data_IF_067626187344
#
_entry.id   IF_067626187344
#
_cell.length_a   1.000
_cell.length_b   1.000
_cell.length_c   1.000
_cell.angle_alpha   90.00
_cell.angle_beta   90.00
_cell.angle_gamma   90.00
#
_symmetry.space_group_name_H-M   'P 1'
#
loop_
_entity.id
_entity.type
_entity.pdbx_description
1 polymer ?
#
# COMPACT_ATOMS: atom_id res chain seq x y z
N UNK A 1 -0.89 -5.14 9.27
CA UNK A 1 -1.88 -4.42 9.81
C UNK A 1 -0.98 -3.21 10.34
N UNK A 2 -1.65 -1.74 9.88
CA UNK A 2 -0.82 -0.35 10.70
C UNK A 2 -1.42 -0.46 11.88
N UNK A 3 -0.54 0.09 12.37
CA UNK A 3 -0.79 0.40 14.04
C UNK A 3 -0.55 1.50 14.68
N UNK A 4 -1.30 2.43 15.04
CA UNK A 4 -1.05 4.10 15.57
C UNK A 4 -1.46 4.10 17.35
N UNK A 5 -0.66 5.24 17.92
CA UNK A 5 -1.14 5.13 19.42
C UNK A 5 -1.42 6.59 19.10
N UNK A 6 -2.18 6.75 19.66
CA UNK A 6 -2.61 8.44 20.41
C UNK A 6 -2.34 8.72 21.39
N UNK A 7 -1.94 10.08 21.99
CA UNK A 7 -1.69 10.53 22.98
C UNK A 7 -2.13 10.22 23.67
N UNK A 8 -3.43 10.02 23.81
CA UNK A 8 -4.79 9.12 24.68
C UNK A 8 -4.61 7.90 25.06
N UNK A 9 -3.43 7.34 24.65
CA UNK A 9 -3.05 5.84 24.23
C UNK A 9 -4.00 4.74 23.57
N UNK A 10 -5.31 5.55 22.78
CA UNK A 10 -6.50 4.82 21.61
C UNK A 10 -5.35 4.46 20.73
N UNK A 11 -5.53 3.15 20.76
CA UNK A 11 -4.84 2.21 19.32
C UNK A 11 -5.45 2.73 17.96
N UNK A 12 -5.47 3.03 16.88
CA UNK A 12 -5.73 3.20 15.24
C UNK A 12 -5.15 1.95 15.08
N UNK A 13 -5.78 0.82 14.28
CA UNK A 13 -5.46 -0.14 13.46
C UNK A 13 -5.90 -0.18 12.33
N UNK A 14 -5.48 -0.28 11.16
CA UNK A 14 -5.42 -0.16 10.16
C UNK A 14 -5.26 -1.26 9.22
N UNK A 15 -6.26 -1.73 8.74
CA UNK A 15 -6.01 -3.00 7.53
C UNK A 15 -5.04 -2.87 6.19
N UNK A 16 -4.21 -3.31 6.22
CA UNK A 16 -3.10 -3.56 5.14
C UNK A 16 -4.13 -3.24 3.57
N UNK A 17 -4.65 -4.58 3.91
CA UNK A 17 -6.16 -4.48 3.26
C UNK A 17 -7.20 -3.19 2.78
N UNK A 18 -7.09 -2.36 3.83
CA UNK A 18 -8.00 -0.94 3.98
C UNK A 18 -7.31 0.27 3.34
N UNK A 19 -5.75 -0.04 3.34
CA UNK A 19 -4.96 0.88 2.54
C UNK A 19 -4.84 0.72 1.65
N UNK A 20 -4.80 -0.52 1.66
CA UNK A 20 -4.78 -0.97 -0.24
C UNK A 20 -6.07 -0.18 -1.16
N UNK A 21 -7.25 -0.45 -0.70
CA UNK A 21 -8.72 0.28 -1.22
C UNK A 21 -8.26 1.80 -1.44
N UNK A 22 -7.44 2.77 -0.07
CA UNK A 22 -7.14 3.70 -0.20
C UNK A 22 -6.23 4.42 -1.88
N UNK A 23 -5.81 3.39 -1.88
CA UNK A 23 -4.51 3.15 -2.81
C UNK A 23 -5.40 3.40 -3.93
N UNK A 24 -6.37 2.27 -4.57
CA UNK A 24 -7.56 2.04 -5.34
C UNK A 24 -7.96 3.55 -6.02
N UNK A 25 -8.67 3.89 -4.85
CA UNK A 25 -9.28 4.91 -4.41
C UNK A 25 -8.37 6.21 -5.65
N UNK A 26 -7.11 6.05 -5.24
CA UNK A 26 -6.15 7.23 -5.83
C UNK A 26 -5.73 6.68 -7.07
N UNK A 27 -5.95 5.88 -7.45
CA UNK A 27 -5.53 5.17 -8.76
C UNK A 27 -6.66 5.48 -10.28
N UNK A 28 -7.79 5.18 -9.06
CA UNK A 28 -9.45 5.10 -10.08
C UNK A 28 -9.36 7.34 -10.11
N UNK A 29 -8.78 7.90 -9.80
CA UNK A 29 -9.01 9.31 -9.89
C UNK A 29 -7.39 10.07 -10.42
N UNK A 30 -7.05 9.66 -10.74
CA UNK A 30 -5.77 9.75 -11.20
C UNK A 30 -5.73 10.09 -12.75
N UNK A 31 -5.07 11.18 -12.85
CA UNK A 31 -5.18 12.06 -14.30
C UNK A 31 -5.90 12.88 -15.04
N UNK A 32 -5.26 14.11 -15.29
CA UNK A 32 -5.77 15.31 -15.50
C UNK A 32 -4.69 15.47 -16.48
N UNK A 33 -5.07 17.19 -17.27
CA UNK A 33 -4.11 17.68 -18.13
C UNK A 33 -2.58 17.62 -18.29
N UNK A 34 -2.20 17.57 -16.48
CA UNK A 34 -0.54 17.46 -16.75
C UNK A 34 -0.07 15.79 -16.32
N UNK A 35 -1.42 14.69 -16.04
CA UNK A 35 -0.97 13.59 -15.76
C UNK A 35 -1.59 12.68 -16.45
N UNK A 36 -0.94 11.86 -16.75
CA UNK A 36 -1.63 10.73 -17.39
C UNK A 36 -2.22 10.00 -16.91
N UNK A 37 -3.77 9.58 -17.69
CA UNK A 37 -4.56 8.12 -17.01
C UNK A 37 -3.96 7.01 -16.76
N UNK A 38 -3.94 6.12 -15.76
CA UNK A 38 -3.13 4.53 -15.41
C UNK A 38 -4.26 3.57 -17.04
N UNK A 39 -3.25 3.23 -17.85
CA UNK A 39 -3.36 2.75 -18.71
C UNK A 39 -3.00 1.43 -18.64
N UNK A 40 -3.21 -0.14 -18.78
CA UNK A 40 -4.66 -0.13 -19.17
C UNK A 40 -5.40 0.15 -17.75
N UNK A 41 -6.62 0.97 -17.55
CA UNK A 41 -7.12 1.34 -16.85
C UNK A 41 -7.60 1.03 -15.45
N UNK A 42 -8.12 -0.01 -16.03
CA UNK A 42 -8.88 -1.21 -14.73
C UNK A 42 -8.08 -2.30 -14.48
N UNK A 43 -7.17 -2.46 -15.40
CA UNK A 43 -6.02 -3.40 -14.29
C UNK A 43 -5.14 -2.92 -13.47
N UNK A 44 -4.76 -1.42 -13.58
CA UNK A 44 -3.96 -0.42 -12.74
C UNK A 44 -4.44 -0.23 -11.41
N UNK A 45 -5.69 -0.20 -11.59
CA UNK A 45 -6.96 0.51 -10.97
C UNK A 45 -6.91 -0.79 -9.64
N UNK A 46 -7.33 -2.05 -10.31
CA UNK A 46 -7.98 -3.34 -9.57
C UNK A 46 -5.92 -3.23 -8.84
N UNK A 47 -5.12 -3.57 -9.34
CA UNK A 47 -3.62 -3.87 -9.00
C UNK A 47 -3.71 -2.62 -7.66
N UNK A 48 -4.02 -1.67 -7.83
CA UNK A 48 -3.38 -0.42 -6.80
C UNK A 48 -4.77 -1.24 -5.28
N UNK A 49 -6.14 -1.22 -5.94
CA UNK A 49 -6.71 -1.60 -4.94
C UNK A 49 -6.54 -2.88 -3.78
N UNK A 50 -5.74 -3.69 -4.61
CA UNK A 50 -6.09 -5.24 -4.54
C UNK A 50 -4.39 -5.54 -4.12
N UNK A 51 -3.44 -4.55 -4.31
CA UNK A 51 -1.91 -4.94 -4.10
C UNK A 51 -1.42 -5.72 -2.88
N UNK A 52 -1.91 -5.92 -1.55
CA UNK A 52 -2.17 -5.94 -0.29
C UNK A 52 -2.58 -7.33 0.17
N UNK A 53 -3.53 -8.06 -0.54
CA UNK A 53 -4.78 -8.98 -0.54
C UNK A 53 -3.76 -10.29 0.60
N UNK A 54 -2.43 -10.53 -0.04
CA UNK A 54 -1.70 -11.24 0.91
C UNK A 54 -2.22 -11.11 2.60
N UNK A 55 -2.37 -10.23 2.94
CA UNK A 55 -2.37 -9.82 4.18
C UNK A 55 -4.17 -10.19 4.65
N UNK A 56 -4.73 -10.59 4.06
CA UNK A 56 -6.24 -11.06 4.36
C UNK A 56 -6.16 -12.22 5.18
N UNK A 57 -4.92 -13.10 5.62
CA UNK A 57 -4.47 -14.23 6.38
C UNK A 57 -4.38 -13.75 7.72
N UNK A 58 -3.54 -12.76 8.11
CA UNK A 58 -2.98 -12.24 9.14
C UNK A 58 -4.25 -10.98 9.62
N UNK A 59 -5.13 -10.33 8.75
CA UNK A 59 -6.43 -9.52 9.02
C UNK A 59 -7.10 -10.45 9.79
N UNK A 60 -7.84 -11.82 9.47
CA UNK A 60 -8.71 -12.57 9.89
C UNK A 60 -8.08 -13.16 10.89
N UNK A 61 -6.72 -13.21 11.54
CA UNK A 61 -6.62 -13.62 13.22
C UNK A 61 -5.23 -12.85 13.82
N UNK A 62 -5.40 -11.59 13.95
CA UNK A 62 -4.12 -10.84 14.19
C UNK A 62 -3.98 -10.94 15.62
N UNK A 63 -2.56 -10.53 15.67
CA UNK A 63 -1.47 -11.36 17.25
C UNK A 63 -1.17 -9.91 17.39
N UNK A 64 -0.42 -10.21 18.79
CA UNK A 64 0.13 -9.32 19.49
C UNK A 64 1.64 -9.61 19.97
N UNK A 65 2.68 -8.52 19.92
CA UNK A 65 3.74 -9.08 20.40
C UNK A 65 4.19 -9.64 22.00
N UNK A 66 4.78 -10.81 21.94
CA UNK A 66 5.18 -11.59 22.75
C UNK A 66 5.30 -10.79 24.00
N UNK A 67 6.30 -9.83 23.92
CA UNK A 67 6.88 -9.04 24.97
C UNK A 67 5.97 -8.30 25.81
N UNK A 68 5.30 -7.53 24.61
CA UNK A 68 4.74 -6.12 25.02
C UNK A 68 3.34 -5.90 25.04
N UNK A 69 2.58 -7.08 24.63
CA UNK A 69 1.48 -7.30 24.91
C UNK A 69 0.58 -6.48 23.37
N UNK A 70 1.09 -5.73 23.18
CA UNK A 70 1.01 -4.81 21.76
C UNK A 70 0.22 -5.23 20.32
N UNK A 71 -0.71 -4.34 19.56
CA UNK A 71 -0.74 -5.40 18.52
C UNK A 71 0.56 -4.89 17.60
N UNK A 72 0.57 -6.45 16.47
CA UNK A 72 2.04 -6.35 15.72
C UNK A 72 1.82 -5.34 14.72
N UNK A 73 2.41 -4.34 14.33
CA UNK A 73 2.93 -3.75 13.27
C UNK A 73 2.91 -4.44 11.85
N UNK A 74 2.32 -4.31 10.87
CA UNK A 74 2.88 -5.26 9.30
C UNK A 74 4.38 -5.39 9.04
N UNK A 75 5.29 -4.19 9.73
CA UNK A 75 6.35 -4.18 9.80
C UNK A 75 7.07 -5.11 10.86
N UNK A 76 6.79 -5.72 11.98
CA UNK A 76 7.10 -6.24 12.92
C UNK A 76 6.46 -7.71 12.77
N UNK A 77 5.62 -7.92 11.91
CA UNK A 77 5.19 -9.53 11.22
C UNK A 77 6.34 -10.30 10.62
N UNK A 78 6.85 -11.29 11.20
CA UNK A 78 7.52 -11.91 11.01
C UNK A 78 7.14 -12.50 9.37
N UNK A 79 8.22 -12.73 8.24
CA UNK A 79 8.07 -12.87 7.29
C UNK A 79 8.17 -14.26 6.71
N UNK A 80 7.35 -15.49 7.04
CA UNK A 80 7.40 -16.57 6.97
C UNK A 80 6.67 -17.56 5.73
N UNK A 81 6.47 -18.75 6.06
CA UNK A 81 5.87 -19.71 5.13
C UNK A 81 4.35 -19.51 4.73
N UNK A 82 3.85 -18.99 6.12
CA UNK A 82 2.19 -18.69 5.84
C UNK A 82 2.19 -17.31 5.18
N UNK A 83 2.84 -16.72 5.59
CA UNK A 83 2.82 -15.32 4.91
C UNK A 83 2.74 -15.12 3.45
N UNK A 84 4.24 -15.86 3.20
CA UNK A 84 4.45 -15.80 1.41
C UNK A 84 3.39 -17.02 0.78
N UNK A 85 2.76 -17.90 1.47
CA UNK A 85 1.73 -18.73 0.80
C UNK A 85 0.76 -18.34 0.53
N UNK A 86 0.32 -16.79 1.56
CA UNK A 86 -0.70 -15.87 1.54
C UNK A 86 -0.75 -15.22 0.12
N UNK A 87 0.62 -14.41 0.32
CA UNK A 87 1.06 -13.37 -1.28
C UNK A 87 0.75 -14.12 -2.64
N UNK A 88 1.34 -16.12 -2.48
CA UNK A 88 1.51 -16.71 -3.53
C UNK A 88 -0.08 -17.14 -4.28
N UNK A 89 -1.02 -17.07 -2.80
CA UNK A 89 -2.09 -16.97 -3.20
C UNK A 89 -3.12 -16.07 -3.90
N UNK A 90 -2.53 -14.72 -3.52
CA UNK A 90 -3.20 -13.75 -3.85
C UNK A 90 -2.43 -12.61 -5.17
N UNK A 91 -1.36 -13.41 -5.63
CA UNK A 91 -0.71 -13.30 -6.81
C UNK A 91 -1.64 -14.04 -7.67
N UNK A 92 -1.92 -15.65 -7.61
CA UNK A 92 -2.71 -16.29 -8.14
C UNK A 92 -4.20 -15.99 -8.62
N UNK A 93 -4.65 -15.31 -7.04
CA UNK A 93 -5.80 -15.50 -7.43
C UNK A 93 -6.32 -14.14 -8.21
N UNK A 94 -4.81 -13.06 -8.48
CA UNK A 94 -5.64 -11.89 -8.91
C UNK A 94 -5.17 -11.93 -10.35
N UNK A 95 -4.13 -12.89 -10.71
CA UNK A 95 -3.65 -13.60 -12.25
C UNK A 95 -5.01 -13.79 -13.43
N UNK A 96 -5.38 -14.52 -12.39
CA UNK A 96 -6.94 -15.39 -12.74
C UNK A 96 -7.86 -14.77 -13.14
N UNK A 97 -7.78 -13.39 -12.49
CA UNK A 97 -9.18 -12.51 -12.64
C UNK A 97 -8.55 -11.56 -13.81
N UNK A 98 -7.28 -11.17 -14.23
CA UNK A 98 -6.77 -10.12 -14.78
C UNK A 98 -5.10 -10.51 -14.66
N UNK A 99 -5.15 -11.09 -16.14
CA UNK A 99 -3.10 -11.61 -16.16
C UNK A 99 -2.26 -9.70 -15.78
N UNK A 100 -2.18 -9.14 -15.86
CA UNK A 100 -1.65 -7.61 -15.80
C UNK A 100 -1.57 -7.14 -14.44
N UNK A 101 -2.47 -7.45 -13.81
CA UNK A 101 -2.86 -7.05 -12.25
C UNK A 101 -2.09 -7.97 -11.30
N UNK A 102 -2.25 -9.27 -11.73
CA UNK A 102 -2.04 -10.44 -11.04
C UNK A 102 -0.20 -9.98 -11.40
N UNK A 103 0.56 -9.74 -12.30
CA UNK A 103 2.00 -9.03 -12.31
C UNK A 103 2.34 -7.75 -11.86
N UNK A 104 1.26 -7.20 -11.84
CA UNK A 104 1.64 -5.80 -11.16
C UNK A 104 2.08 -6.39 -9.40
N UNK A 105 0.97 -7.26 -8.98
CA UNK A 105 0.77 -7.40 -7.52
C UNK A 105 2.24 -8.26 -7.60
N UNK A 106 2.29 -9.36 -8.65
CA UNK A 106 3.69 -9.64 -8.06
C UNK A 106 4.87 -8.72 -8.21
N UNK A 107 4.84 -8.07 -8.74
CA UNK A 107 6.06 -7.31 -9.40
C UNK A 107 6.36 -6.37 -7.58
N UNK A 108 4.89 -5.70 -7.44
CA UNK A 108 4.92 -5.20 -5.74
C UNK A 108 5.66 -5.67 -4.57
N UNK A 109 5.18 -7.17 -4.63
CA UNK A 109 5.63 -7.78 -3.38
C UNK A 109 6.71 -8.28 -3.34
N UNK A 110 7.31 -8.56 -4.84
CA UNK A 110 9.10 -9.20 -4.96
C UNK A 110 9.93 -8.02 -4.73
N UNK A 111 9.40 -6.40 -5.41
CA UNK A 111 10.19 -5.22 -5.42
C UNK A 111 10.02 -4.71 -4.00
N UNK A 112 9.35 -5.01 -2.96
CA UNK A 112 9.15 -4.45 -1.71
C UNK A 112 10.52 -5.73 -0.98
N UNK A 113 10.73 -6.87 -0.72
CA UNK A 113 11.37 -7.53 -0.41
C UNK A 113 12.77 -7.22 -1.17
N UNK A 114 13.13 -7.02 -2.47
CA UNK A 114 14.25 -6.71 -3.30
C UNK A 114 14.81 -5.25 -3.29
N UNK A 115 14.13 -4.68 -1.65
CA UNK A 115 14.69 -3.33 -1.87
C UNK A 115 14.23 -2.65 -3.08
N UNK A 116 13.80 -3.10 -4.52
CA UNK A 116 13.70 -1.95 -5.57
C UNK A 116 12.66 -1.20 -5.26
N UNK A 117 12.10 -1.18 -4.30
CA UNK A 117 10.54 -0.38 -4.00
C UNK A 117 11.02 1.05 -3.69
N UNK A 118 11.21 1.66 -4.25
CA UNK A 118 11.81 3.13 -3.78
C UNK A 118 13.13 3.85 -4.31
N UNK A 119 13.45 3.33 -5.98
CA UNK A 119 13.86 4.22 -6.26
C UNK A 119 13.58 5.73 -6.01
N UNK A 120 12.78 5.89 -5.41
CA UNK A 120 11.52 7.01 -4.66
C UNK A 120 12.11 7.03 -3.53
N UNK A 121 12.84 8.35 -3.53
CA UNK A 121 13.84 8.92 -2.19
C UNK A 121 13.14 8.76 -0.94
N UNK A 122 12.06 7.76 -0.61
CA UNK A 122 11.57 7.61 0.87
C UNK A 122 12.97 7.33 1.63
N UNK A 123 13.25 7.91 2.76
CA UNK A 123 14.55 7.38 3.62
C UNK A 123 14.31 6.06 4.49
N UNK A 124 13.00 5.34 4.00
CA UNK A 124 12.34 4.23 4.76
C UNK A 124 12.11 3.06 4.10
N UNK A 125 13.53 2.64 3.22
CA UNK A 125 13.92 1.84 2.77
C UNK A 125 13.21 0.22 3.44
N UNK A 126 12.37 -0.17 3.04
CA UNK A 126 11.74 -1.09 4.34
C UNK A 126 13.08 -2.17 4.45
N UNK A 127 13.28 -2.46 5.54
CA UNK A 127 14.35 -3.44 6.23
C UNK A 127 14.29 -5.05 5.84
N UNK A 128 15.27 -5.01 5.16
CA UNK A 128 15.29 -6.15 4.42
C UNK A 128 15.68 -7.27 4.88
N UNK A 129 16.70 -6.77 6.62
CA UNK A 129 17.65 -7.46 7.43
C UNK A 129 16.87 -8.53 7.85
N UNK A 130 15.58 -9.24 7.79
CA UNK A 130 14.94 -10.24 8.71
C UNK A 130 14.07 -11.27 7.58
N UNK A 131 14.38 -10.86 5.98
CA UNK A 131 14.03 -11.65 5.27
C UNK A 131 14.85 -13.63 5.94
N UNK A 132 13.85 -14.56 5.97
CA UNK A 132 14.23 -15.97 5.94
C UNK A 132 15.50 -16.60 5.12
N UNK A 133 16.10 -17.33 4.96
CA UNK A 133 17.07 -17.64 3.59
C UNK A 133 16.33 -18.20 2.93
N UNK A 134 14.69 -19.00 3.02
CA UNK A 134 14.02 -19.77 2.47
C UNK A 134 13.48 -18.80 1.40
N UNK A 135 13.31 -17.41 1.69
CA UNK A 135 12.48 -16.61 1.26
C UNK A 135 12.72 -16.31 -0.44
N UNK A 136 14.35 -16.60 -0.70
CA UNK A 136 15.11 -16.28 -2.21
C UNK A 136 14.25 -17.35 -3.15
N UNK A 137 13.87 -18.27 -2.74
CA UNK A 137 13.10 -19.77 -3.56
C UNK A 137 11.73 -18.89 -3.92
N UNK A 138 10.88 -17.94 -3.09
CA UNK A 138 9.94 -17.00 -3.45
C UNK A 138 10.44 -15.81 -4.33
N UNK A 139 10.57 -15.34 -4.66
CA UNK A 139 11.31 -14.14 -5.33
C UNK A 139 11.93 -14.42 -6.61
N UNK A 140 12.70 -15.73 -6.73
CA UNK A 140 13.66 -15.99 -8.13
C UNK A 140 11.93 -16.78 -8.60
N UNK A 141 11.30 -17.60 -8.22
CA UNK A 141 9.96 -18.44 -9.30
C UNK A 141 9.16 -17.16 -9.64
N UNK A 142 8.87 -16.12 -8.76
CA UNK A 142 7.92 -15.02 -8.92
C UNK A 142 8.26 -14.15 -9.85
N UNK A 143 10.07 -14.05 -9.63
CA UNK A 143 10.85 -12.96 -11.01
C UNK A 143 10.53 -13.84 -12.40
N UNK A 144 11.01 -15.27 -12.20
CA UNK A 144 10.76 -16.26 -13.51
C UNK A 144 9.59 -16.03 -14.32
N UNK A 145 8.75 -16.36 -13.54
CA UNK A 145 7.30 -16.10 -13.89
C UNK A 145 6.76 -14.62 -14.61
N UNK A 146 7.32 -14.01 -13.75
CA UNK A 146 6.99 -11.79 -13.65
C UNK A 146 7.85 -12.18 -15.32
N UNK A 147 9.52 -12.43 -15.83
CA UNK A 147 9.89 -12.37 -16.73
C UNK A 147 8.79 -12.87 -18.26
N UNK A 148 8.37 -13.84 -18.04
CA UNK A 148 7.32 -15.01 -18.98
C UNK A 148 6.14 -14.30 -19.10
N UNK A 149 5.62 -13.45 -18.05
CA UNK A 149 4.58 -12.89 -18.31
C UNK A 149 4.55 -11.68 -19.02
N UNK A 150 5.96 -10.98 -18.90
CA UNK A 150 6.13 -9.13 -19.30
C UNK A 150 6.07 -9.61 -20.48
N UNK A 151 6.65 -10.63 -21.37
CA UNK A 151 6.71 -10.82 -22.82
C UNK A 151 5.63 -10.55 -23.32
N UNK A 152 4.11 -10.36 -23.00
CA UNK A 152 3.38 -10.44 -23.89
C UNK A 152 2.73 -8.55 -23.75
N UNK A 153 3.62 -7.93 -23.10
CA UNK A 153 3.58 -6.26 -22.57
C UNK A 153 4.39 -5.57 -23.03
N UNK A 154 4.08 -4.38 -23.12
CA UNK A 154 5.03 -3.58 -23.46
C UNK A 154 5.83 -2.85 -22.19
N UNK A 155 7.14 -3.22 -22.13
CA UNK A 155 7.93 -2.75 -20.66
C UNK A 155 7.76 -1.75 -20.26
N UNK A 156 8.03 -1.10 -21.04
CA UNK A 156 7.92 0.46 -20.45
C UNK A 156 6.89 0.75 -19.97
N UNK A 157 5.58 0.77 -20.42
CA UNK A 157 4.13 0.74 -20.06
C UNK A 157 4.07 0.17 -18.55
N UNK A 158 4.38 -1.06 -18.61
CA UNK A 158 4.18 -1.76 -17.70
C UNK A 158 5.24 -1.23 -16.57
N UNK A 159 6.14 -0.94 -16.61
CA UNK A 159 7.26 -0.12 -15.65
C UNK A 159 6.77 1.25 -15.22
N UNK A 160 6.43 1.88 -16.04
CA UNK A 160 5.32 3.24 -15.71
C UNK A 160 3.96 3.11 -14.76
N UNK A 161 3.47 1.66 -15.25
CA UNK A 161 2.06 1.39 -14.39
C UNK A 161 2.80 1.15 -12.76
N UNK A 162 4.10 0.22 -12.60
CA UNK A 162 4.21 -0.23 -11.84
C UNK A 162 4.91 0.94 -10.80
N UNK A 163 5.41 1.64 -11.34
CA UNK A 163 5.53 3.17 -10.67
C UNK A 163 4.51 3.81 -10.09
N UNK A 164 3.48 4.03 -11.12
CA UNK A 164 2.31 4.70 -10.40
C UNK A 164 1.78 3.65 -9.47
N UNK A 165 1.31 2.27 -9.26
CA UNK A 165 1.40 1.93 -8.28
C UNK A 165 1.97 1.97 -6.73
N UNK A 166 3.59 2.16 -7.09
CA UNK A 166 4.18 2.54 -5.65
C UNK A 166 3.53 4.03 -5.20
N UNK A 167 3.62 4.72 -6.33
CA UNK A 167 2.90 6.33 -6.19
C UNK A 167 1.79 5.95 -5.12
N UNK A 168 0.65 5.44 -5.35
CA UNK A 168 -0.45 5.26 -5.25
C UNK A 168 -0.65 4.66 -3.31
N UNK A 169 0.41 3.98 -3.06
CA UNK A 169 0.63 3.04 -2.15
C UNK A 169 1.30 3.96 -1.04
N UNK A 170 2.37 4.78 -1.43
CA UNK A 170 2.91 5.97 -0.74
C UNK A 170 1.91 6.99 -0.16
N UNK A 171 1.45 7.56 -1.41
CA UNK A 171 0.33 8.63 -0.76
C UNK A 171 -0.87 7.94 0.42
N UNK A 172 -1.35 6.57 0.18
CA UNK A 172 -2.39 5.58 0.70
C UNK A 172 -1.30 5.63 2.58
N UNK A 173 -0.36 5.23 2.51
CA UNK A 173 0.65 5.08 3.51
C UNK A 173 0.63 6.16 4.72
N UNK A 174 1.09 7.51 3.82
CA UNK A 174 1.36 8.82 4.44
C UNK A 174 -0.15 8.36 4.97
N UNK A 175 -1.09 8.86 4.52
CA UNK A 175 -2.70 9.10 5.09
C UNK A 175 -2.77 8.12 6.17
N UNK A 176 -2.25 6.82 6.29
CA UNK A 176 -2.54 5.92 7.39
C UNK A 176 -1.54 6.16 8.42
N UNK A 177 -0.52 6.37 8.28
CA UNK A 177 0.59 6.61 9.25
C UNK A 177 0.83 7.44 9.82
N UNK A 178 0.10 8.93 9.56
CA UNK A 178 0.64 10.14 10.39
C UNK A 178 -0.53 11.04 10.34
N UNK A 179 -0.60 11.87 11.25
CA UNK A 179 -2.15 13.21 11.74
C UNK A 179 -1.46 14.24 10.84
N UNK A 180 -0.16 14.63 10.46
CA UNK A 180 0.35 15.91 9.99
C UNK A 180 1.34 15.14 9.07
N UNK A 181 0.95 15.86 7.85
CA UNK A 181 1.66 15.39 6.42
C UNK A 181 2.62 16.35 6.16
N UNK A 182 4.18 16.34 5.62
CA UNK A 182 5.19 17.52 5.18
C UNK A 182 6.32 16.47 4.57
N UNK A 183 5.29 15.32 3.52
CA UNK A 183 5.96 14.63 2.71
C UNK A 183 6.01 14.63 0.98
N UNK A 184 7.12 13.91 0.40
CA UNK A 184 7.61 13.89 -0.75
C UNK A 184 7.41 12.76 -1.50
N UNK A 185 6.80 12.86 -2.83
CA UNK A 185 6.56 11.22 -3.19
C UNK A 185 7.70 11.26 -4.45
N UNK A 186 8.35 11.26 -5.08
CA UNK A 186 9.20 11.36 -6.20
C UNK A 186 10.23 9.98 -6.64
N UNK A 187 10.70 9.67 -7.71
CA UNK A 187 10.28 10.62 -9.11
C UNK A 187 8.56 9.80 -9.17
N UNK A 188 8.00 10.65 -9.98
CA UNK A 188 6.75 10.31 -10.00
C UNK A 188 5.94 10.52 -11.66
N UNK A 189 5.57 9.52 -12.29
CA UNK A 189 5.44 9.25 -13.75
C UNK A 189 4.49 10.27 -14.05
N UNK A 190 4.61 11.41 -15.20
CA UNK A 190 3.51 12.32 -15.59
C UNK A 190 2.91 11.73 -17.04
N UNK A 191 3.39 10.65 -17.47
CA UNK A 191 3.45 10.43 -18.75
C UNK A 191 3.57 8.82 -19.15
N UNK A 192 3.29 8.32 -20.48
CA UNK A 192 3.96 7.23 -20.96
C UNK A 192 4.84 7.16 -21.71
N UNK A 193 5.37 7.86 -21.96
CA UNK A 193 6.21 8.28 -23.62
C UNK A 193 7.74 8.46 -22.88
N UNK A 194 7.66 7.76 -21.70
CA UNK A 194 9.71 8.17 -20.94
C UNK A 194 10.14 9.75 -21.40
N UNK A 195 9.57 10.25 -22.24
CA UNK A 195 10.05 11.99 -22.39
C UNK A 195 9.84 12.78 -21.76
N UNK A 196 8.78 12.96 -20.59
CA UNK A 196 7.96 14.01 -20.21
C UNK A 196 8.72 14.35 -18.71
N UNK A 197 8.90 15.14 -18.12
CA UNK A 197 9.65 15.28 -16.46
C UNK A 197 8.87 14.40 -16.29
N UNK A 198 9.43 13.83 -14.85
CA UNK A 198 9.03 12.78 -13.55
C UNK A 198 8.48 14.17 -12.86
N UNK A 199 7.44 13.70 -12.40
CA UNK A 199 6.78 15.12 -10.84
C UNK A 199 7.95 14.81 -9.91
N UNK A 200 7.60 15.66 -8.44
CA UNK A 200 8.09 15.65 -7.45
C UNK A 200 6.76 15.88 -6.39
N UNK A 201 5.70 15.19 -6.46
CA UNK A 201 4.85 15.71 -5.71
C UNK A 201 5.13 15.68 -4.05
N UNK A 202 4.47 16.83 -3.56
CA UNK A 202 4.29 17.36 -2.21
C UNK A 202 3.43 16.73 -1.45
N UNK A 203 3.18 16.32 -0.19
CA UNK A 203 1.42 16.26 0.87
C UNK A 203 1.76 16.78 1.75
N UNK A 204 0.76 17.79 1.92
CA UNK A 204 0.78 18.99 2.86
C UNK A 204 -0.56 18.95 3.69
N UNK A 205 -0.37 18.76 5.22
CA UNK A 205 -1.65 18.84 6.11
C UNK A 205 -2.39 20.69 6.31
N UNK A 206 -3.21 20.65 5.14
CA UNK A 206 -4.06 22.35 5.22
C UNK A 206 -4.46 22.43 6.86
N UNK A 207 -5.00 21.33 7.39
CA UNK A 207 -6.31 21.21 8.39
C UNK A 207 -7.21 19.99 8.54
N UNK A 208 -7.02 19.16 9.94
CA UNK A 208 -7.04 17.99 9.83
C UNK A 208 -6.74 16.95 9.12
N UNK A 209 -7.98 16.67 7.96
CA UNK A 209 -8.05 15.59 7.28
C UNK A 209 -7.55 16.17 5.85
N UNK A 210 -7.87 17.56 5.56
CA UNK A 210 -7.74 18.05 4.15
C UNK A 210 -6.22 18.33 4.46
N UNK A 211 -5.75 17.59 2.99
CA UNK A 211 -4.49 17.69 2.38
C UNK A 211 -4.17 18.71 1.02
N UNK A 212 -3.56 18.85 1.04
CA UNK A 212 -2.90 19.90 -0.17
C UNK A 212 -1.56 18.66 -1.15
N UNK A 213 -2.30 19.04 -1.91
CA UNK A 213 -1.24 17.70 -3.16
C UNK A 213 -0.42 18.86 -4.16
N UNK A 214 0.71 18.84 -4.38
CA UNK A 214 1.41 19.62 -5.24
C UNK A 214 2.67 19.10 -6.31
N UNK A 215 2.46 19.08 -7.34
CA UNK A 215 1.45 19.26 -8.43
C UNK A 215 0.27 18.39 -7.65
N UNK A 216 -0.75 18.98 -8.47
CA UNK A 216 -2.24 18.37 -8.45
C UNK A 216 -2.23 16.99 -9.36
N UNK A 217 -2.71 15.64 -9.24
CA UNK A 217 -2.14 14.98 -10.05
C UNK A 217 -4.07 13.98 -10.61
N UNK A 218 -5.25 14.37 -10.11
CA UNK A 218 -6.28 13.73 -10.08
C UNK A 218 -7.30 14.93 -10.89
N UNK A 219 -8.85 13.93 -11.25
CA UNK A 219 -9.69 14.15 -12.39
C UNK A 219 -10.19 14.72 -11.51
N UNK A 220 -10.43 15.15 -10.20
CA UNK A 220 -11.48 15.90 -9.51
C UNK A 220 -10.65 16.75 -8.19
N UNK A 221 -11.29 18.17 -8.24
CA UNK A 221 -10.03 18.98 -7.07
C UNK A 221 -11.41 19.47 -6.16
N UNK A 222 -11.47 19.40 -4.95
CA UNK A 222 -10.89 18.50 -4.17
C UNK A 222 -11.55 17.47 -4.32
N UNK A 223 -10.61 16.09 -4.24
CA UNK A 223 -10.87 14.57 -4.59
C UNK A 223 -11.55 14.05 -2.90
N UNK A 224 -12.62 13.59 -2.48
CA UNK A 224 -12.42 12.99 -1.11
C UNK A 224 -11.94 11.11 -1.50
N UNK A 225 -11.30 11.26 -0.14
CA UNK A 225 -11.14 9.60 -0.63
C UNK A 225 -11.55 9.16 0.96
N UNK A 226 -11.72 7.79 1.11
CA UNK A 226 -12.63 7.54 2.01
C UNK A 226 -11.05 6.35 2.88
N UNK A 227 -10.98 5.79 4.46
CA UNK A 227 -10.20 5.24 4.55
C UNK A 227 -11.16 4.42 5.85
N UNK A 228 -11.55 3.18 5.93
CA UNK A 228 -11.62 2.48 7.03
C UNK A 228 -10.64 2.19 8.04
N UNK A 229 -10.73 2.45 9.54
CA UNK A 229 -10.02 2.04 10.43
C UNK A 229 -11.13 1.57 11.69
N UNK A 230 -10.51 0.80 12.85
CA UNK A 230 -10.50 0.59 13.90
C UNK A 230 -10.08 1.08 14.85
N UNK A 231 -10.43 1.82 16.44
CA UNK A 231 -10.53 2.50 17.17
C UNK A 231 -10.19 1.66 18.49
N UNK A 232 -9.59 1.39 18.98
CA UNK A 232 -9.63 0.23 20.07
C UNK A 232 -8.95 0.72 21.63
N UNK A 233 -9.64 0.66 23.02
CA UNK A 233 -9.15 1.44 23.72
C UNK A 233 -7.51 1.18 23.77
N UNK A 234 -7.01 1.53 25.26
CA UNK A 234 -5.73 1.50 25.85
C UNK A 234 -5.27 0.45 25.69
N UNK A 235 -3.58 0.16 25.81
CA UNK A 235 -3.00 -1.19 26.13
C UNK A 235 -2.15 -2.29 25.18
N UNK A 236 -2.38 -2.93 26.34
CA UNK A 236 -1.27 -4.31 26.06
C UNK A 236 -2.54 -5.09 26.31
N UNK A 237 -2.51 -5.88 25.26
CA UNK A 237 -3.75 -7.47 25.89
C UNK A 237 -2.81 -8.55 26.86
N UNK A 238 -3.77 -9.19 27.85
CA UNK A 238 -3.27 -10.31 28.15
C UNK A 238 -2.52 -11.63 27.45
N UNK A 239 -3.42 -11.48 26.11
CA UNK A 239 -2.76 -12.64 24.94
C UNK A 239 -3.12 -12.36 23.63
N UNK A 240 -2.96 -13.15 22.53
CA UNK A 240 -3.87 -12.85 21.15
C UNK A 240 -5.18 -13.13 21.29
N UNK A 241 -6.20 -13.80 22.33
CA UNK A 241 -7.58 -13.95 21.66
C UNK A 241 -7.98 -12.38 22.43
N UNK A 242 -7.51 -12.08 23.83
CA UNK A 242 -8.03 -10.70 23.83
C UNK A 242 -8.16 -9.64 23.26
N UNK A 243 -7.42 -9.76 22.22
CA UNK A 243 -6.97 -8.34 21.25
C UNK A 243 -7.86 -9.18 20.22
N UNK A 244 -7.92 -10.13 19.81
CA UNK A 244 -9.07 -10.33 18.57
C UNK A 244 -10.30 -10.11 18.83
N UNK A 245 -10.65 -10.20 20.56
CA UNK A 245 -12.19 -10.13 21.10
C UNK A 245 -12.11 -8.74 20.49
N UNK A 246 -11.45 -7.90 21.33
CA UNK A 246 -10.99 -6.49 20.97
C UNK A 246 -11.14 -5.55 19.93
N UNK A 247 -10.43 -6.68 19.26
CA UNK A 247 -10.39 -5.90 17.56
C UNK A 247 -11.94 -6.58 16.94
N UNK A 248 -12.14 -7.36 17.06
CA UNK A 248 -13.51 -7.51 15.93
C UNK A 248 -14.76 -7.14 16.74
N UNK A 249 -15.08 -6.38 17.95
CA UNK A 249 -15.70 -5.91 18.58
C UNK A 249 -15.83 -4.11 18.21
N UNK A 250 -14.57 -3.71 17.73
CA UNK A 250 -14.53 -2.66 17.38
C UNK A 250 -14.99 -2.79 16.15
N UNK A 251 -15.91 -1.20 16.46
CA UNK A 251 -16.83 -1.18 14.92
C UNK A 251 -15.93 -0.43 13.87
N UNK A 252 -16.20 -0.61 13.31
CA UNK A 252 -14.87 0.32 11.90
C UNK A 252 -15.50 0.93 11.51
N UNK A 253 -14.97 2.72 11.89
CA UNK A 253 -14.71 3.91 11.70
C UNK A 253 -14.46 3.98 10.22
N UNK A 254 -14.96 5.01 9.09
CA UNK A 254 -14.67 5.17 8.09
C UNK A 254 -14.22 6.99 8.22
N UNK A 255 -13.05 7.28 7.88
CA UNK A 255 -12.56 8.74 7.95
C UNK A 255 -12.37 9.00 5.97
N UNK A 256 -13.00 9.86 6.47
CA UNK A 256 -12.37 10.99 5.14
C UNK A 256 -11.34 11.97 4.60
N UNK A 257 -10.97 12.05 3.76
CA UNK A 257 -9.74 12.85 3.14
C UNK A 257 -9.95 13.78 2.24
N UNK A 258 -9.60 15.25 2.36
CA UNK A 258 -9.86 15.86 1.02
C UNK A 258 -8.37 16.26 0.90
N UNK A 259 -8.58 15.94 -1.14
CA UNK A 259 -7.29 15.98 -1.44
C UNK A 259 -7.47 17.14 -2.05
N UNK A 260 -6.40 17.90 -2.02
CA UNK A 260 -6.79 19.84 -3.28
C UNK A 260 -5.49 20.18 -3.51
N UNK A 261 -5.57 20.87 -4.76
CA UNK A 261 -4.38 22.23 -5.12
C UNK A 261 -4.48 22.86 -3.68
N UNK A 262 -3.35 23.12 -3.98
CA UNK A 262 -2.55 24.37 -2.87
C UNK A 262 -3.62 25.60 -2.76
#
# INVERSE_FOLDING_TARGET
MIVRERADGTLILIGQTDHAKLSGQCAAHWGNQYFAKPKPYEAVVRAAMFHDSGWYDYEASPTIAADTGKPLNFMQVTWGKPQRRAFEWAIDWMTRIDPYSGLLLSKHRTGLQRGRYGKMTSPKAFNTQNLPEDNEDFLERNEEAQAAALRNYDEAEFWTNYQLLQTFDFISLFLCNKDTLDDVIEPVPTSYDGKAPLARLTLKTVAGTKIAVDPFPFDNDPLRVQLVRREIGRGAFADPAAFREAYFKAIPVAVDFMLCSP
#
